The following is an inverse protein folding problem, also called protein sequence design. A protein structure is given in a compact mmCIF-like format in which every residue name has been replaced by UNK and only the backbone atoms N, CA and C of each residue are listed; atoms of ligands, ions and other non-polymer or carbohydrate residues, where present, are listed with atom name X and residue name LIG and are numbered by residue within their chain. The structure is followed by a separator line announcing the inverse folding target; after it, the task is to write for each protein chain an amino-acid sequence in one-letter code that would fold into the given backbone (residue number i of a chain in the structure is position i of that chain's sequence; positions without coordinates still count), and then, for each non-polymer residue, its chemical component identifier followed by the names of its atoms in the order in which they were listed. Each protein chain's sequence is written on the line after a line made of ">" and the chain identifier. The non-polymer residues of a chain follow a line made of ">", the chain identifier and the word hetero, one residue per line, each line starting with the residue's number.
data_IF_459817575658
#
_entry.id   IF_459817575658
#
_cell.length_a   1.000
_cell.length_b   1.000
_cell.length_c   1.000
_cell.angle_alpha   90.00
_cell.angle_beta   90.00
_cell.angle_gamma   90.00
#
_symmetry.space_group_name_H-M   'P 1'
#
loop_
_entity.id
_entity.type
_entity.pdbx_description
1 polymer ?
#
# COMPACT_ATOMS: atom_id res chain seq x y z
N UNK A 1 -3.24 -20.48 -10.98
CA UNK A 1 -3.65 -19.50 -11.03
C UNK A 1 -3.83 -18.81 -10.06
N UNK A 2 -5.49 -19.45 -9.66
CA UNK A 2 -6.38 -18.31 -8.65
C UNK A 2 -5.23 -18.09 -7.76
N UNK A 3 -4.36 -18.98 -7.16
CA UNK A 3 -3.34 -18.57 -5.84
C UNK A 3 -2.65 -17.55 -5.92
N UNK A 4 -2.23 -17.50 -7.18
CA UNK A 4 -1.13 -16.77 -7.98
C UNK A 4 -1.40 -15.17 -7.68
N UNK A 5 -2.64 -14.69 -8.30
CA UNK A 5 -3.39 -13.60 -8.56
C UNK A 5 -3.77 -13.21 -6.84
N UNK A 6 -4.27 -14.04 -6.10
CA UNK A 6 -4.65 -13.52 -4.64
C UNK A 6 -3.10 -13.15 -4.07
N UNK A 7 -2.40 -14.01 -4.62
CA UNK A 7 -0.91 -13.62 -3.67
C UNK A 7 -0.73 -12.38 -4.06
N UNK A 8 -0.57 -11.88 -5.26
CA UNK A 8 0.13 -10.75 -6.09
C UNK A 8 -0.91 -9.30 -5.74
N UNK A 9 -1.94 -9.79 -6.10
CA UNK A 9 -3.27 -8.55 -5.46
C UNK A 9 -3.26 -8.48 -3.58
N UNK A 10 -3.12 -9.41 -2.89
CA UNK A 10 -2.89 -9.39 -1.65
C UNK A 10 -1.87 -8.45 -0.99
N UNK A 11 -0.44 -8.63 -1.67
CA UNK A 11 0.94 -8.28 -1.45
C UNK A 11 0.34 -6.30 -2.30
N UNK A 12 0.47 -6.31 -3.67
CA UNK A 12 0.46 -4.79 -3.98
C UNK A 12 -0.89 -4.26 -3.40
N UNK A 13 -1.37 -4.29 -3.24
CA UNK A 13 -3.24 -3.74 -2.38
C UNK A 13 -2.23 -3.40 -0.98
N UNK A 14 -2.07 -4.10 -0.04
CA UNK A 14 -1.45 -4.05 1.31
C UNK A 14 -0.23 -2.85 1.10
N UNK A 15 0.76 -3.13 0.13
CA UNK A 15 2.22 -1.75 0.51
C UNK A 15 2.12 -1.22 -0.68
N UNK A 16 1.22 -0.93 -1.28
CA UNK A 16 0.33 0.18 -2.30
C UNK A 16 -0.58 1.12 -0.75
N UNK A 17 -1.23 0.96 -0.14
CA UNK A 17 -1.92 1.24 0.92
C UNK A 17 -1.11 1.71 1.79
N UNK A 18 0.04 0.82 2.63
CA UNK A 18 0.85 1.03 4.04
C UNK A 18 2.08 2.35 3.87
N UNK A 19 3.00 1.56 2.31
CA UNK A 19 3.95 2.76 1.62
C UNK A 19 3.39 4.09 1.34
N UNK A 20 2.48 4.04 0.66
CA UNK A 20 2.31 5.40 0.23
C UNK A 20 1.59 6.52 0.81
N UNK A 21 0.35 5.49 2.13
CA UNK A 21 0.36 6.44 2.85
C UNK A 21 1.37 7.16 4.43
N UNK A 22 2.12 6.25 4.31
CA UNK A 22 3.43 6.68 5.13
C UNK A 22 4.33 7.62 4.66
N UNK A 23 4.66 7.42 3.32
CA UNK A 23 5.18 8.82 2.56
C UNK A 23 4.23 9.89 2.39
N UNK A 24 3.13 9.86 2.03
CA UNK A 24 2.00 11.47 2.46
C UNK A 24 2.11 11.72 3.71
N UNK A 25 1.97 11.15 4.84
CA UNK A 25 2.00 11.89 6.32
C UNK A 25 3.57 11.96 6.27
N UNK A 26 4.77 11.50 6.15
CA UNK A 26 5.99 12.05 6.32
C UNK A 26 6.06 13.41 5.60
N UNK A 27 5.59 12.93 4.47
CA UNK A 27 6.36 14.46 3.13
C UNK A 27 5.48 15.96 3.73
N UNK A 28 3.58 15.12 4.00
CA UNK A 28 3.15 16.75 4.96
C UNK A 28 3.36 17.18 5.46
N UNK A 29 4.17 16.45 6.83
CA UNK A 29 4.02 16.75 7.94
C UNK A 29 5.63 17.56 7.93
N UNK A 30 6.44 17.07 6.97
CA UNK A 30 7.83 17.79 7.01
C UNK A 30 7.39 18.86 5.88
N UNK A 31 7.18 18.98 4.98
CA UNK A 31 7.32 20.32 3.99
C UNK A 31 6.04 21.53 3.82
N UNK A 32 4.73 20.75 4.00
CA UNK A 32 3.41 21.09 4.08
C UNK A 32 3.35 21.45 2.36
N UNK A 33 4.22 21.27 1.61
CA UNK A 33 3.78 21.49 0.28
C UNK A 33 2.68 20.05 -0.28
N UNK A 34 1.93 20.79 -1.13
CA UNK A 34 1.12 19.28 -2.33
C UNK A 34 1.58 19.28 -3.12
N UNK A 35 2.74 19.90 -3.67
CA UNK A 35 3.23 19.32 -5.23
C UNK A 35 4.42 18.60 -4.47
N UNK A 36 5.10 18.68 -3.33
CA UNK A 36 6.07 18.05 -3.36
C UNK A 36 5.11 16.43 -2.58
N UNK A 37 4.23 16.38 -1.54
CA UNK A 37 3.27 15.11 -1.60
C UNK A 37 2.94 14.36 -3.16
N UNK A 38 2.22 15.10 -4.01
CA UNK A 38 2.08 14.78 -5.25
C UNK A 38 3.06 14.03 -5.95
N UNK A 39 4.62 15.02 -5.94
CA UNK A 39 5.75 13.95 -6.65
C UNK A 39 5.98 12.68 -6.07
N UNK A 40 6.21 13.07 -4.57
CA UNK A 40 6.14 11.30 -3.91
C UNK A 40 5.31 10.43 -4.20
N UNK A 41 4.26 10.97 -4.32
CA UNK A 41 3.02 9.41 -4.55
C UNK A 41 3.25 9.24 -6.22
N UNK A 42 3.35 9.78 -6.78
CA UNK A 42 3.77 9.26 -8.18
C UNK A 42 5.30 8.63 -8.79
N UNK A 43 5.95 9.19 -7.62
CA UNK A 43 7.27 8.58 -7.45
C UNK A 43 7.70 7.16 -7.18
N UNK A 44 7.41 7.21 -5.81
CA UNK A 44 6.88 5.46 -5.06
C UNK A 44 5.76 4.87 -6.14
N UNK A 45 4.76 5.52 -6.38
CA UNK A 45 3.67 4.58 -7.39
C UNK A 45 4.51 3.82 -8.85
N UNK A 46 5.19 4.32 -9.75
CA UNK A 46 6.09 3.96 -10.67
C UNK A 46 7.11 2.95 -9.81
N UNK A 47 7.76 3.38 -9.17
CA UNK A 47 9.30 2.55 -8.73
C UNK A 47 9.62 1.52 -7.85
N UNK A 48 8.13 1.95 -6.47
CA UNK A 48 8.14 0.78 -6.11
C UNK A 48 7.14 0.04 -6.53
N UNK A 49 6.17 0.30 -7.07
CA UNK A 49 5.68 -1.00 -8.20
C UNK A 49 6.19 -2.15 -9.03
N UNK A 50 7.02 -1.45 -9.69
CA UNK A 50 7.94 -2.30 -10.39
C UNK A 50 8.60 -3.04 -9.70
N UNK A 51 9.30 -2.75 -8.44
CA UNK A 51 10.60 -2.82 -7.43
C UNK A 51 9.47 -3.82 -6.81
N UNK A 52 8.66 -3.70 -6.38
CA UNK A 52 7.96 -5.24 -5.90
C UNK A 52 7.39 -6.39 -6.68
N UNK A 53 6.48 -5.46 -7.72
CA UNK A 53 6.47 -6.75 -8.47
C UNK A 53 7.65 -7.43 -9.08
N UNK A 54 8.76 -7.22 -9.80
CA UNK A 54 10.22 -7.81 -9.52
C UNK A 54 10.92 -8.82 -8.49
N UNK A 55 10.32 -7.75 -7.02
CA UNK A 55 10.74 -8.59 -6.31
C UNK A 55 9.56 -9.92 -5.81
N UNK A 56 8.73 -10.17 -6.10
CA UNK A 56 7.72 -11.15 -6.26
C UNK A 56 8.03 -11.99 -7.35
N UNK A 57 8.46 -11.67 -8.26
CA UNK A 57 8.93 -12.15 -9.90
C UNK A 57 10.04 -12.83 -9.20
N UNK A 58 11.00 -12.60 -8.75
CA UNK A 58 12.40 -13.54 -8.49
C UNK A 58 12.09 -14.34 -7.15
N UNK A 59 11.35 -13.88 -6.10
CA UNK A 59 11.22 -14.96 -4.97
C UNK A 59 9.95 -16.04 -5.64
N UNK A 60 9.70 -15.87 -6.69
CA UNK A 60 8.72 -16.71 -7.04
C UNK A 60 8.62 -18.44 -7.87
N UNK A 61 10.42 -17.43 -8.58
CA UNK A 61 11.25 -18.38 -9.76
C UNK A 61 12.31 -18.93 -8.45
N UNK A 62 12.83 -18.14 -7.60
CA UNK A 62 13.45 -18.80 -6.66
C UNK A 62 12.95 -20.33 -5.87
N UNK A 63 11.63 -20.54 -6.21
CA UNK A 63 10.80 -21.39 -5.45
C UNK A 63 11.10 -23.04 -6.40
N UNK A 64 11.67 -22.77 -7.35
CA UNK A 64 11.35 -24.03 -8.20
C UNK A 64 10.52 -24.81 -8.95
N UNK A 65 9.18 -24.63 -8.46
CA UNK A 65 8.47 -25.05 -8.23
C UNK A 65 6.85 -24.67 -8.72
N UNK A 66 6.89 -23.72 -9.74
CA UNK A 66 5.94 -22.94 -10.38
C UNK A 66 6.04 -22.25 -11.63
N UNK A 67 4.79 -22.95 -12.77
CA UNK A 67 5.09 -22.60 -14.19
C UNK A 67 5.38 -21.32 -14.54
N UNK A 68 5.98 -21.10 -15.31
CA UNK A 68 6.21 -19.33 -15.79
C UNK A 68 4.79 -18.76 -15.71
N UNK A 69 4.21 -19.15 -16.16
CA UNK A 69 2.62 -18.40 -16.52
C UNK A 69 2.35 -18.26 -15.40
N UNK A 70 2.27 -19.20 -14.11
CA UNK A 70 2.23 -18.53 -12.58
C UNK A 70 2.50 -17.66 -12.15
N UNK A 71 4.33 -17.48 -12.59
CA UNK A 71 5.07 -16.47 -11.66
C UNK A 71 4.70 -15.13 -12.71
N UNK A 72 4.38 -15.15 -13.83
CA UNK A 72 4.21 -13.38 -14.13
C UNK A 72 2.75 -13.19 -13.48
N UNK A 73 1.76 -13.98 -13.43
CA UNK A 73 0.41 -13.49 -13.08
C UNK A 73 0.62 -13.14 -11.91
N UNK A 74 1.66 -13.72 -10.75
CA UNK A 74 1.89 -12.56 -9.82
C UNK A 74 2.30 -11.73 -9.74
N UNK A 75 3.19 -11.78 -10.62
CA UNK A 75 4.84 -10.06 -10.99
C UNK A 75 3.08 -9.11 -11.76
N UNK A 76 2.78 -9.55 -12.45
CA UNK A 76 1.07 -8.44 -13.13
C UNK A 76 0.83 -7.87 -11.97
N UNK A 77 0.08 -9.08 -11.49
CA UNK A 77 -1.03 -8.94 -10.75
C UNK A 77 -0.38 -7.78 -9.35
N UNK A 78 0.78 -8.14 -8.92
CA UNK A 78 1.42 -7.36 -7.98
C UNK A 78 1.36 -5.92 -8.91
N UNK A 79 2.11 -5.68 -9.80
CA UNK A 79 2.29 -4.45 -10.02
C UNK A 79 0.63 -3.54 -10.25
N UNK A 80 0.05 -4.49 -11.29
CA UNK A 80 -1.29 -3.51 -11.42
C UNK A 80 -1.64 -2.92 -9.66
N UNK A 81 -2.05 -4.01 -9.25
CA UNK A 81 -2.71 -3.72 -8.10
C UNK A 81 -2.22 -2.38 -7.31
N UNK A 82 -0.50 -2.77 -6.61
CA UNK A 82 -0.01 -1.99 -6.28
C UNK A 82 0.09 -0.36 -6.81
N UNK A 83 0.21 -0.35 -8.28
CA UNK A 83 0.10 1.20 -8.95
C UNK A 83 -1.00 1.49 -8.42
N UNK A 84 -2.07 0.69 -8.95
CA UNK A 84 -3.95 1.22 -8.95
C UNK A 84 -4.06 1.90 -7.61
N UNK A 85 -3.38 0.96 -6.75
CA UNK A 85 -3.99 1.84 -4.96
C UNK A 85 -3.21 2.90 -4.93
N UNK A 86 -1.85 2.99 -5.68
CA UNK A 86 -0.72 4.00 -4.86
C UNK A 86 -1.34 5.04 -5.57
N UNK A 87 -2.00 5.08 -6.79
CA UNK A 87 -2.76 6.72 -7.72
C UNK A 87 -4.19 6.75 -6.72
N UNK A 88 -4.77 5.56 -6.12
CA UNK A 88 -6.06 6.29 -5.64
C UNK A 88 -5.70 7.51 -4.35
N UNK A 89 -4.58 7.47 -4.15
CA UNK A 89 -4.16 8.64 -2.98
C UNK A 89 -4.01 10.08 -3.66
N UNK A 90 -3.91 10.03 -4.57
CA UNK A 90 -3.66 11.59 -6.01
C UNK A 90 -5.32 12.00 -5.37
N UNK A 91 -5.93 11.44 -5.83
CA UNK A 91 -7.74 11.75 -5.75
C UNK A 91 -8.15 13.16 -4.41
N UNK A 92 -7.59 12.30 -3.13
CA UNK A 92 -7.99 13.50 -2.19
C UNK A 92 -7.00 14.40 -2.21
N UNK A 93 -5.40 13.94 -2.50
CA UNK A 93 -4.47 15.19 -2.22
C UNK A 93 -5.14 15.85 -3.22
N UNK A 94 -5.28 16.17 -4.88
CA UNK A 94 -5.88 17.12 -5.43
C UNK A 94 -6.93 17.91 -4.76
N UNK A 95 -7.76 16.90 -4.51
CA UNK A 95 -9.41 17.62 -4.12
C UNK A 95 -9.31 18.37 -3.03
N UNK A 96 -8.46 18.56 -1.94
CA UNK A 96 -8.95 18.76 -1.06
C UNK A 96 -7.41 19.65 -0.65
N UNK A 97 -7.22 20.59 0.73
CA UNK A 97 -6.27 21.17 1.18
C UNK A 97 -5.50 19.90 1.85
N UNK A 98 -4.03 20.13 1.92
CA UNK A 98 -3.05 19.43 2.60
C UNK A 98 -3.75 18.29 3.60
N UNK A 99 -3.87 19.30 4.77
CA UNK A 99 -4.64 18.59 5.94
C UNK A 99 -5.62 17.66 6.21
N UNK A 100 -6.98 18.20 5.03
CA UNK A 100 -7.90 17.68 4.69
C UNK A 100 -7.64 16.42 4.13
N UNK A 101 -6.45 16.17 3.39
CA UNK A 101 -6.52 15.22 1.81
C UNK A 101 -5.76 14.39 2.79
N UNK A 102 -5.06 14.58 4.10
CA UNK A 102 -4.11 13.58 4.83
C UNK A 102 -5.02 12.82 5.70
N UNK A 103 -6.52 13.41 5.82
CA UNK A 103 -7.16 13.03 6.52
C UNK A 103 -8.19 11.47 6.29
N UNK A 104 -8.39 11.86 4.87
CA UNK A 104 -9.42 11.59 3.86
C UNK A 104 -8.28 10.43 3.53
N UNK A 105 -7.19 10.80 3.13
CA UNK A 105 -6.15 9.57 2.95
C UNK A 105 -6.10 7.93 3.85
N UNK A 106 -5.90 8.60 5.50
CA UNK A 106 -5.97 8.00 6.28
C UNK A 106 -7.42 7.04 6.67
N UNK A 107 -8.40 7.48 6.41
CA UNK A 107 -9.56 7.07 6.25
C UNK A 107 -9.74 6.01 5.14
N UNK A 108 -9.07 6.32 3.97
CA UNK A 108 -9.73 5.26 2.81
C UNK A 108 -8.45 4.05 3.12
N UNK A 109 -7.39 4.67 3.68
CA UNK A 109 -6.39 3.43 4.04
C UNK A 109 -6.56 2.43 4.64
N UNK A 110 -7.79 2.97 6.18
CA UNK A 110 -7.95 2.07 6.97
C UNK A 110 -9.33 1.13 6.60
N UNK A 111 -9.86 1.76 6.18
CA UNK A 111 -11.35 1.14 5.32
C UNK A 111 -10.98 -0.27 4.34
N UNK A 112 -9.92 0.39 3.32
CA UNK A 112 -8.98 -0.71 2.37
C UNK A 112 -8.54 -1.46 2.65
N UNK A 113 -7.59 -1.39 3.95
CA UNK A 113 -6.83 -2.54 4.50
C UNK A 113 -7.96 -3.30 5.55
N UNK A 114 -8.90 -2.61 5.94
CA UNK A 114 -9.80 -3.74 7.02
C UNK A 114 -10.76 -4.30 5.83
N UNK A 115 -11.30 -4.00 4.82
CA UNK A 115 -12.31 -4.70 3.59
C UNK A 115 -11.31 -5.84 3.21
N UNK A 116 -9.80 -5.67 3.00
CA UNK A 116 -9.06 -6.48 2.04
C UNK A 116 -8.59 -7.54 3.65
N UNK A 117 -8.46 -7.51 4.90
CA UNK A 117 -8.69 -7.98 6.19
C UNK A 117 -9.40 -9.18 6.02
N UNK A 118 -10.88 -8.59 6.53
CA UNK A 118 -12.39 -8.93 6.35
C UNK A 118 -12.67 -10.18 5.53
N UNK A 119 -11.71 -9.80 4.05
CA UNK A 119 -12.37 -10.96 3.32
C UNK A 119 -11.21 -11.51 3.29
N UNK A 120 -9.90 -11.62 3.21
CA UNK A 120 -8.64 -12.60 3.86
C UNK A 120 -9.09 -13.66 5.31
N UNK A 121 -9.57 -13.27 6.04
CA UNK A 121 -10.03 -14.04 7.19
C UNK A 121 -11.15 -14.73 7.08
N UNK A 122 -12.38 -14.33 6.39
CA UNK A 122 -13.04 -14.92 5.79
C UNK A 122 -13.04 -16.11 5.15
N UNK A 123 -11.81 -15.84 4.04
CA UNK A 123 -11.83 -16.89 3.24
C UNK A 123 -10.51 -17.93 4.16
N UNK A 124 -10.04 -17.83 4.93
CA UNK A 124 -9.26 -18.28 6.10
C UNK A 124 -9.75 -19.55 6.79
N UNK A 125 -10.94 -18.91 7.24
CA UNK A 125 -11.94 -19.44 8.53
C UNK A 125 -11.02 -19.08 9.76
N UNK A 126 -10.53 -18.04 9.36
CA UNK A 126 -10.01 -17.25 10.69
C UNK A 126 -11.40 -16.18 11.28
N UNK A 127 -10.94 -15.88 12.58
CA UNK A 127 -11.75 -14.54 13.40
C UNK A 127 -11.55 -13.72 12.92
N UNK A 128 -12.66 -12.36 11.94
CA UNK A 128 -12.18 -11.55 11.27
C UNK A 128 -11.53 -10.47 12.36
N UNK A 129 -12.11 -10.34 13.67
CA UNK A 129 -11.43 -9.25 14.45
C UNK A 129 -10.28 -9.30 14.53
N UNK A 130 -9.92 -10.65 14.79
CA UNK A 130 -8.12 -10.86 14.86
C UNK A 130 -7.44 -10.34 14.12
N UNK A 131 -7.60 -10.90 12.39
CA UNK A 131 -6.94 -10.06 11.16
C UNK A 131 -7.07 -8.90 11.45
N UNK A 132 -7.81 -8.43 11.24
CA UNK A 132 -8.03 -7.09 10.81
C UNK A 132 -7.25 -5.84 11.94
N UNK A 133 -7.27 -6.48 13.40
CA UNK A 133 -6.72 -5.53 13.97
C UNK A 133 -5.82 -5.74 14.18
N UNK A 134 -4.74 -6.87 13.63
CA UNK A 134 -3.31 -7.08 13.45
C UNK A 134 -3.27 -6.23 12.56
N UNK A 135 -3.55 -6.05 11.33
CA UNK A 135 -3.39 -5.74 10.19
C UNK A 135 -3.31 -4.17 10.42
N UNK A 136 -4.84 -3.72 11.31
CA UNK A 136 -4.47 -1.81 11.53
C UNK A 136 -3.68 -1.35 12.52
N UNK A 137 -3.18 -2.59 13.13
CA UNK A 137 -2.34 -2.06 14.40
C UNK A 137 -0.50 -1.84 13.27
N UNK A 138 -0.34 -2.49 12.66
CA UNK A 138 0.72 -2.37 11.56
C UNK A 138 0.63 -1.01 10.66
N UNK A 139 -0.67 -1.01 10.41
CA UNK A 139 -1.18 0.84 10.07
C UNK A 139 -0.95 1.37 10.25
N UNK A 140 -1.11 1.71 11.59
CA UNK A 140 -1.26 2.17 12.68
C UNK A 140 0.08 3.04 13.00
N UNK A 141 1.18 2.06 13.46
CA UNK A 141 2.22 2.51 13.74
C UNK A 141 2.82 3.06 12.96
N UNK A 142 2.42 2.42 11.41
CA UNK A 142 3.10 3.23 9.85
C UNK A 142 3.18 4.96 10.16
N UNK A 143 1.64 5.02 10.21
CA UNK A 143 1.01 6.39 10.59
C UNK A 143 1.97 7.56 11.63
N UNK A 144 1.57 6.48 13.19
CA UNK A 144 2.59 6.96 13.89
C UNK A 144 4.03 7.48 13.30
N UNK A 145 4.44 6.38 12.74
CA UNK A 145 6.27 6.71 12.77
C UNK A 145 5.73 7.84 11.91
N UNK A 146 5.97 7.65 10.75
CA UNK A 146 5.82 8.47 10.02
C UNK A 146 5.67 10.12 10.09
N UNK A 147 4.72 10.33 10.74
CA UNK A 147 4.03 11.78 11.10
C UNK A 147 5.06 12.14 12.50
N UNK A 148 6.02 11.17 13.21
CA UNK A 148 6.91 11.55 14.45
C UNK A 148 8.12 12.24 13.29
N UNK A 149 8.66 10.78 12.23
CA UNK A 149 9.87 11.59 11.31
C UNK A 149 9.82 12.55 10.77
N UNK A 150 8.61 13.01 9.89
CA UNK A 150 7.92 14.19 9.06
C UNK A 150 7.99 15.70 10.05
N UNK A 151 7.53 15.52 11.07
CA UNK A 151 7.78 16.18 12.35
C UNK A 151 9.05 16.99 12.58
N UNK A 152 9.58 15.79 12.95
CA UNK A 152 11.21 15.80 13.37
C UNK A 152 12.02 16.80 11.92
N UNK A 153 11.73 16.11 10.85
CA UNK A 153 12.50 16.48 9.90
C UNK A 153 11.61 18.08 9.20
N UNK A 154 11.04 18.75 9.83
CA UNK A 154 10.69 20.09 9.72
C UNK A 154 11.47 20.78 8.82
N UNK A 155 11.18 21.08 7.66
CA UNK A 155 11.58 22.07 6.85
C UNK A 155 11.42 23.57 6.04
#
# INVERSE_FOLDING_TARGET
>A
MKNSIKKGFGFGLTTGIITTLGLIIGLAFSTGDKTIVLAGILTIAIADSLSDALGIHISEEATNQKSNKAIWTATISTLATKFIFALTFIIPILLFTLTTAVIISIVWALVAISLFSFYIAKTNKKKAINVVAEHLFIAVFVIVVSYFVGTLLKM
#
